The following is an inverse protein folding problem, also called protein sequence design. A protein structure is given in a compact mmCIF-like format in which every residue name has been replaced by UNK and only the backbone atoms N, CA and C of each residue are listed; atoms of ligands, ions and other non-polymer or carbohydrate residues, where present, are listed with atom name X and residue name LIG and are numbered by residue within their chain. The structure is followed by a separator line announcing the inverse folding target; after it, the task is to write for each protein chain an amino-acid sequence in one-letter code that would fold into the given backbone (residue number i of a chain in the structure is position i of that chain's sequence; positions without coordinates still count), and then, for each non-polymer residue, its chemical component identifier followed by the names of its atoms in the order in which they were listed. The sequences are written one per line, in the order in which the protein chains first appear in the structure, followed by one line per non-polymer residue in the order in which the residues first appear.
data_IF_446198791711
#
_entry.id   IF_446198791711
#
_cell.length_a   1.000
_cell.length_b   1.000
_cell.length_c   1.000
_cell.angle_alpha   90.00
_cell.angle_beta   90.00
_cell.angle_gamma   90.00
#
_symmetry.space_group_name_H-M   'P 1'
#
loop_
_entity.id
_entity.type
_entity.pdbx_description
1 polymer ?
#
# COMPACT_ATOMS: atom_id res chain seq x y z
N UNK A 1 -7.07 -5.42 17.76
CA UNK A 1 -6.86 -4.33 16.23
C UNK A 1 -5.73 -3.74 16.22
N UNK A 2 -4.78 -3.63 15.57
CA UNK A 2 -3.64 -2.75 15.97
C UNK A 2 -4.20 -1.21 15.08
N UNK A 3 -3.69 -0.21 16.02
CA UNK A 3 -4.15 1.31 15.91
C UNK A 3 -3.23 1.39 14.83
N UNK A 4 -3.94 1.53 13.60
CA UNK A 4 -3.35 2.19 12.04
C UNK A 4 -2.67 3.05 12.41
N UNK A 5 -1.28 3.15 12.38
CA UNK A 5 -0.57 4.84 12.34
C UNK A 5 -0.80 5.22 11.03
N UNK A 6 -0.70 6.50 11.24
CA UNK A 6 -0.56 7.36 9.98
C UNK A 6 0.75 8.11 10.21
N UNK A 7 1.20 8.05 8.45
CA UNK A 7 3.12 8.69 8.40
C UNK A 7 2.29 9.44 7.79
N UNK A 8 2.96 11.21 8.48
CA UNK A 8 2.93 12.30 7.45
C UNK A 8 4.55 12.33 7.08
N UNK A 9 4.42 12.41 5.81
CA UNK A 9 5.93 12.54 5.57
C UNK A 9 6.46 14.19 5.51
N UNK A 10 7.95 14.64 5.62
CA UNK A 10 8.38 15.60 6.42
C UNK A 10 9.70 15.55 5.55
N UNK A 11 10.53 16.99 5.75
CA UNK A 11 11.34 17.05 5.93
C UNK A 11 12.62 16.03 6.93
N UNK A 12 11.95 15.89 7.97
CA UNK A 12 12.80 14.70 9.11
C UNK A 12 12.26 13.55 8.90
N UNK A 13 11.46 13.06 8.47
CA UNK A 13 11.41 11.89 7.80
C UNK A 13 12.49 10.86 7.22
N UNK A 14 12.50 9.98 8.00
CA UNK A 14 13.68 9.01 8.01
C UNK A 14 13.24 8.21 7.01
N UNK A 15 14.55 7.12 6.84
CA UNK A 15 13.84 5.62 5.61
C UNK A 15 13.87 4.49 7.38
N UNK A 16 13.93 4.84 8.29
CA UNK A 16 13.55 4.47 9.40
C UNK A 16 12.03 3.99 9.67
N UNK A 17 11.78 5.54 10.26
CA UNK A 17 10.24 5.69 9.91
C UNK A 17 9.26 5.17 8.67
N UNK A 18 9.61 5.21 7.38
CA UNK A 18 9.04 4.48 6.29
C UNK A 18 8.88 2.99 6.85
N UNK A 19 9.81 2.46 6.54
CA UNK A 19 10.21 1.00 7.43
C UNK A 19 9.22 0.30 8.50
N UNK A 20 9.27 1.46 9.48
CA UNK A 20 8.50 0.95 10.80
C UNK A 20 6.55 1.12 9.87
N UNK A 21 6.23 1.85 9.46
CA UNK A 21 5.15 2.56 9.03
C UNK A 21 4.98 1.53 8.28
N UNK A 22 5.56 1.10 7.26
CA UNK A 22 4.90 -0.42 6.31
C UNK A 22 5.20 -1.74 7.14
N UNK A 23 6.04 -1.71 7.80
CA UNK A 23 5.65 -3.06 8.89
C UNK A 23 4.37 -3.24 9.63
N UNK A 24 4.07 -1.73 10.37
CA UNK A 24 2.67 -1.63 10.76
C UNK A 24 1.56 -2.49 10.03
N UNK A 25 1.56 -1.75 8.83
CA UNK A 25 0.70 -2.42 7.74
C UNK A 25 0.73 -3.55 6.77
N UNK A 26 1.86 -4.15 7.20
CA UNK A 26 2.16 -5.53 6.69
C UNK A 26 1.20 -6.29 6.39
N UNK A 27 -0.11 -6.81 7.61
CA UNK A 27 -1.28 -7.24 7.60
C UNK A 27 -1.98 -6.77 6.81
N UNK A 28 -2.52 -7.44 5.80
CA UNK A 28 -3.78 -6.90 5.28
C UNK A 28 -4.75 -6.45 6.16
N UNK A 29 -5.83 -6.45 5.20
CA UNK A 29 -8.00 -6.22 5.43
C UNK A 29 -7.98 -7.53 4.87
N UNK A 30 -8.85 -8.19 5.37
CA UNK A 30 -9.65 -9.42 4.99
C UNK A 30 -11.32 -8.76 4.91
N UNK A 31 -11.82 -8.22 3.14
CA UNK A 31 -13.04 -7.91 2.86
C UNK A 31 -13.41 -8.51 2.02
N UNK A 32 -14.93 -8.72 1.90
CA UNK A 32 -15.24 -9.57 1.15
C UNK A 32 -14.62 -10.67 0.23
N UNK A 33 -14.07 -11.63 0.92
CA UNK A 33 -13.06 -12.69 0.22
C UNK A 33 -11.81 -12.32 -0.25
N UNK A 34 -11.57 -10.92 -0.56
CA UNK A 34 -10.10 -10.30 -0.31
C UNK A 34 -9.37 -9.61 0.40
N UNK A 35 -7.49 -10.12 0.09
CA UNK A 35 -6.71 -8.98 0.63
C UNK A 35 -6.25 -7.64 0.54
N UNK A 36 -6.31 -7.18 1.16
CA UNK A 36 -6.14 -5.41 0.92
C UNK A 36 -4.81 -5.50 1.60
N UNK A 37 -3.46 -5.00 0.77
CA UNK A 37 -2.57 -4.47 2.07
C UNK A 37 -2.84 -2.92 1.76
N UNK A 38 -3.08 -2.15 2.36
CA UNK A 38 -3.46 -0.72 2.74
C UNK A 38 -2.64 0.08 3.39
N UNK A 39 -1.45 0.75 2.46
CA UNK A 39 -0.39 1.66 3.02
C UNK A 39 -1.02 3.00 2.93
N UNK A 40 -2.55 3.56 2.36
CA UNK A 40 -2.80 4.85 2.90
C UNK A 40 -2.88 5.36 3.65
N UNK A 41 -2.75 6.86 4.11
CA UNK A 41 -2.85 7.51 5.37
C UNK A 41 -4.38 7.99 5.66
N UNK A 42 -5.42 7.60 4.58
CA UNK A 42 -6.82 7.79 4.91
C UNK A 42 -7.67 6.48 5.42
N UNK A 43 -8.70 6.46 6.11
CA UNK A 43 -9.16 5.17 6.66
C UNK A 43 -9.58 4.66 5.41
N UNK A 44 -9.48 3.17 5.81
CA UNK A 44 -10.57 2.53 4.70
C UNK A 44 -11.93 2.42 4.57
N UNK A 45 -12.30 2.46 3.72
CA UNK A 45 -14.06 2.29 3.34
C UNK A 45 -14.50 0.61 2.72
N UNK A 46 -14.58 0.22 3.50
CA UNK A 46 -15.10 -1.21 3.45
C UNK A 46 -16.48 -1.09 2.48
N UNK A 47 -17.45 -0.29 3.11
CA UNK A 47 -19.06 -0.30 2.49
C UNK A 47 -18.49 -0.04 1.06
N UNK A 48 -17.99 0.76 0.56
CA UNK A 48 -17.26 1.28 -0.74
C UNK A 48 -16.36 0.15 -1.60
N UNK A 49 -15.71 -0.37 -0.96
CA UNK A 49 -15.05 -1.55 -1.48
C UNK A 49 -15.88 -2.43 -2.19
N UNK A 50 -16.76 -3.37 -1.13
CA UNK A 50 -17.77 -4.27 -1.46
C UNK A 50 -19.10 -3.54 -2.86
N UNK A 51 -19.54 -2.22 -2.39
CA UNK A 51 -20.04 -1.42 -3.92
C UNK A 51 -18.88 -1.38 -4.96
N UNK A 52 -18.09 -1.60 -4.84
CA UNK A 52 -17.25 -1.67 -6.20
C UNK A 52 -17.21 -2.83 -6.89
N UNK A 53 -17.94 -4.00 -6.76
CA UNK A 53 -18.01 -5.26 -7.30
C UNK A 53 -16.56 -5.58 -7.66
N UNK A 54 -15.29 -5.22 -6.98
CA UNK A 54 -14.42 -5.98 -7.71
C UNK A 54 -14.18 -7.42 -7.07
N UNK A 55 -14.05 -8.27 -8.38
CA UNK A 55 -13.90 -9.28 -7.75
C UNK A 55 -13.20 -10.27 -6.58
N UNK A 56 -12.91 -10.89 -6.04
CA UNK A 56 -12.36 -11.33 -5.04
C UNK A 56 -10.42 -11.52 -5.14
N UNK A 57 -9.65 -10.68 -4.95
CA UNK A 57 -8.00 -11.56 -4.83
C UNK A 57 -7.13 -10.66 -4.03
N UNK A 58 -6.00 -10.13 -3.99
CA UNK A 58 -4.72 -9.78 -3.28
C UNK A 58 -4.96 -8.08 -3.99
N UNK A 59 -4.59 -7.28 -3.64
CA UNK A 59 -4.82 -6.26 -3.67
C UNK A 59 -3.74 -5.29 -2.77
N UNK A 60 -3.59 -4.04 -3.67
CA UNK A 60 -2.25 -3.00 -2.41
C UNK A 60 -3.13 -1.32 -2.62
N UNK A 61 -3.63 -0.65 -1.55
CA UNK A 61 -3.54 0.70 -1.96
C UNK A 61 -2.28 1.38 -1.86
N UNK A 62 -1.82 2.54 -3.02
CA UNK A 62 -1.07 2.67 -2.37
C UNK A 62 -1.14 4.05 -2.04
N UNK A 63 0.40 4.70 -1.37
CA UNK A 63 -0.05 6.24 -0.56
C UNK A 63 -0.82 7.26 -1.86
N UNK A 64 -0.97 8.01 -0.36
CA UNK A 64 -2.08 9.33 -0.93
C UNK A 64 -0.92 10.25 -1.46
N UNK A 65 0.22 10.31 -1.75
CA UNK A 65 0.76 11.49 -2.41
C UNK A 65 1.53 11.21 -3.38
N UNK A 66 1.15 12.24 -4.45
CA UNK A 66 1.26 11.55 -5.96
C UNK A 66 3.00 11.79 -6.71
N UNK A 67 3.83 12.02 -6.26
CA UNK A 67 5.25 11.39 -6.00
C UNK A 67 6.18 10.43 -5.48
N UNK A 68 6.04 10.65 -4.36
CA UNK A 68 6.18 9.89 -3.48
C UNK A 68 5.79 8.47 -3.37
N UNK A 69 4.37 8.25 -3.62
CA UNK A 69 4.14 7.14 -3.98
C UNK A 69 4.45 6.14 -4.80
N UNK A 70 5.74 6.46 -5.77
CA UNK A 70 6.20 5.95 -6.69
C UNK A 70 7.25 5.39 -5.82
N UNK A 71 7.94 5.99 -5.15
CA UNK A 71 9.04 5.70 -4.94
C UNK A 71 9.02 4.78 -3.46
N UNK A 72 8.31 5.38 -3.16
CA UNK A 72 7.84 3.95 -1.62
C UNK A 72 7.71 3.06 -1.99
N UNK A 73 6.40 2.88 -3.28
CA UNK A 73 5.93 1.70 -3.57
C UNK A 73 7.59 0.70 -4.00
N UNK A 74 8.41 1.41 -4.62
CA UNK A 74 9.30 0.48 -4.57
C UNK A 74 10.44 -0.28 -3.89
N UNK A 75 10.01 0.24 -2.50
CA UNK A 75 10.57 -0.02 -1.53
C UNK A 75 9.90 -1.39 -0.90
N UNK A 76 8.30 -2.12 -1.27
CA UNK A 76 8.00 -3.17 -1.02
C UNK A 76 8.31 -4.43 -1.54
N UNK A 77 8.30 -5.26 -0.59
CA UNK A 77 8.97 -6.42 -1.39
C UNK A 77 8.24 -7.11 -3.02
N UNK A 78 8.65 -7.79 -3.90
CA UNK A 78 8.15 -7.69 -5.03
C UNK A 78 7.21 -8.65 -5.37
N UNK A 79 6.56 -9.53 -3.89
CA UNK A 79 5.42 -10.38 -4.13
C UNK A 79 4.29 -9.41 -3.60
N UNK A 80 4.07 -8.15 -2.86
CA UNK A 80 3.37 -7.56 -2.39
C UNK A 80 3.50 -6.21 -4.45
N UNK A 81 4.65 -5.39 -4.14
CA UNK A 81 4.63 -4.49 -5.31
C UNK A 81 4.41 -5.05 -6.80
N UNK A 82 3.71 -6.17 -7.05
CA UNK A 82 3.68 -7.17 -8.26
C UNK A 82 1.66 -7.03 -8.09
N UNK A 83 1.32 -6.72 -6.93
CA UNK A 83 -0.25 -6.64 -7.06
C UNK A 83 -0.83 -5.81 -7.63
N UNK A 84 -1.83 -5.99 -8.24
CA UNK A 84 -3.07 -4.97 -9.04
C UNK A 84 -3.66 -4.02 -7.80
N UNK A 85 -2.83 -2.94 -8.13
CA UNK A 85 -3.34 -1.60 -7.57
C UNK A 85 -4.74 -0.74 -7.11
N UNK A 86 -5.24 -0.90 -6.12
CA UNK A 86 -6.50 -0.01 -5.83
C UNK A 86 -6.89 1.39 -5.92
N UNK A 87 -6.96 2.13 -6.52
CA UNK A 87 -7.32 3.59 -6.64
C UNK A 87 -8.90 3.94 -6.41
N UNK A 88 -8.42 4.99 -4.65
CA UNK A 88 -9.43 5.42 -3.96
C UNK A 88 -10.46 6.46 -5.28
N UNK A 89 -12.03 6.72 -5.76
CA UNK A 89 -12.58 7.79 -6.21
C UNK A 89 -13.35 8.47 -5.09
N UNK A 90 -12.86 9.06 -4.36
CA UNK A 90 -14.40 9.90 -3.58
C UNK A 90 -15.24 10.42 -3.99
N UNK A 91 -15.50 10.36 -5.11
CA UNK A 91 -16.25 11.22 -5.98
C UNK A 91 -17.58 10.63 -6.49
N UNK A 92 -17.14 9.19 -6.89
CA UNK A 92 -18.20 7.75 -7.92
C UNK A 92 -19.11 8.03 -6.38
N UNK A 93 -20.40 7.86 -6.90
CA UNK A 93 -21.60 7.89 -6.24
C UNK A 93 -22.27 6.14 -5.91
N UNK A 94 -21.67 5.32 -6.82
CA UNK A 94 -21.94 4.05 -6.54
C UNK A 94 -20.33 3.25 -6.63
N UNK A 95 -19.73 2.56 -5.65
CA UNK A 95 -18.45 1.74 -5.78
C UNK A 95 -17.62 3.33 -5.50
N UNK A 96 -16.07 2.79 -5.59
CA UNK A 96 -14.99 3.52 -5.19
C UNK A 96 -13.85 3.44 -5.42
N UNK A 97 -13.27 2.28 -5.70
CA UNK A 97 -12.22 1.64 -6.14
C UNK A 97 -12.18 1.57 -7.27
N UNK A 98 -11.17 1.61 -7.98
CA UNK A 98 -10.66 1.04 -9.68
C UNK A 98 -9.28 -0.16 -9.70
N UNK A 99 -9.50 -0.67 -10.04
CA UNK A 99 -8.05 -1.81 -10.60
C UNK A 99 -7.07 -0.43 -11.95
N UNK A 100 -5.62 -0.56 -11.17
CA UNK A 100 -5.03 0.36 -12.05
C UNK A 100 -3.67 -0.54 -12.46
N UNK A 101 -3.36 -0.69 -13.54
CA UNK A 101 -1.99 -1.51 -14.26
C UNK A 101 -0.78 -0.46 -13.49
N UNK A 102 0.34 -1.31 -13.03
CA UNK A 102 1.79 -0.82 -12.73
C UNK A 102 2.07 -0.40 -13.60
N UNK A 103 2.53 1.05 -13.88
CA UNK A 103 3.79 1.14 -14.56
C UNK A 103 4.64 1.26 -13.71
N UNK A 104 6.25 1.10 -13.58
CA UNK A 104 7.55 1.60 -13.44
C UNK A 104 8.51 0.42 -13.51
N UNK A 105 10.04 0.81 -13.73
CA UNK A 105 11.44 0.26 -13.34
C UNK A 105 12.27 1.44 -12.53
N UNK A 106 12.64 -0.01 -11.74
CA UNK A 106 13.52 1.47 -10.54
C UNK A 106 15.40 1.28 -10.68
N UNK A 107 16.35 2.32 -10.32
CA UNK A 107 16.51 2.22 -8.63
C UNK A 107 17.68 2.82 -8.40
N UNK A 108 17.71 3.42 -7.07
CA UNK A 108 19.21 4.11 -6.26
C UNK A 108 19.51 3.49 -5.29
N UNK A 109 20.71 3.26 -4.63
CA UNK A 109 21.08 1.88 -4.07
C UNK A 109 20.81 2.15 -2.43
N UNK A 110 20.47 3.17 -2.40
CA UNK A 110 19.54 3.38 -0.96
C UNK A 110 18.42 2.63 -0.68
N UNK A 111 17.54 2.59 -1.83
CA UNK A 111 16.19 1.98 -1.71
C UNK A 111 16.34 0.62 -2.23
N UNK A 112 17.45 -0.03 -2.95
CA UNK A 112 18.01 -1.39 -3.29
C UNK A 112 18.32 -1.87 -1.25
N UNK A 113 19.02 -1.14 -0.70
CA UNK A 113 19.03 -1.43 1.03
C UNK A 113 17.60 -1.66 1.94
N UNK A 114 17.05 -0.61 1.69
CA UNK A 114 15.78 -0.79 2.42
C UNK A 114 14.64 -1.79 1.55
N UNK A 115 14.73 -2.03 0.24
CA UNK A 115 13.98 -3.41 -0.21
C UNK A 115 14.35 -4.54 0.59
N UNK A 116 15.65 -4.70 0.77
CA UNK A 116 16.02 -6.20 0.83
C UNK A 116 16.00 -6.41 2.30
N UNK A 117 15.62 -5.35 3.17
CA UNK A 117 15.18 -5.33 4.86
C UNK A 117 13.61 -5.67 4.45
N UNK A 118 13.14 -4.94 3.97
CA UNK A 118 11.26 -5.07 3.94
C UNK A 118 11.11 -6.30 3.19
N UNK A 119 11.45 -7.24 2.37
CA UNK A 119 11.74 -8.59 2.03
C UNK A 119 11.76 -9.56 3.21
N UNK A 120 13.11 -9.92 4.22
CA UNK A 120 13.29 -10.36 4.81
C UNK A 120 12.10 -10.34 5.72
N UNK A 121 11.65 -9.18 6.23
CA UNK A 121 10.30 -9.34 7.52
C UNK A 121 9.12 -9.56 7.07
N UNK A 122 8.89 -9.33 5.90
CA UNK A 122 7.41 -9.94 5.15
C UNK A 122 7.78 -11.32 5.23
N UNK A 123 8.77 -11.82 5.22
CA UNK A 123 8.63 -13.33 4.55
C UNK A 123 8.75 -14.21 5.97
N UNK A 124 8.82 -13.44 7.34
CA UNK A 124 8.32 -13.99 8.53
C UNK A 124 7.33 -13.74 9.26
N UNK A 125 6.42 -13.48 8.06
CA UNK A 125 4.98 -13.11 9.00
C UNK A 125 4.07 -13.81 8.06
#
# INVERSE_FOLDING_TARGET
MTERKTLIVDAETTAEDLVEFMLSRAQPLEIGGSLIYDFTNHPFDAARFEASAIPPGRYVIPFSMSDVNVDLFELLPMTIRALPRLRFNPRAEVGGYSVQASLLPSDTAAERRLRVRLESEFAAV
#
